data_IF_208753748841
#
_entry.id   IF_208753748841
#
_cell.length_a   1.000
_cell.length_b   1.000
_cell.length_c   1.000
_cell.angle_alpha   90.00
_cell.angle_beta   90.00
_cell.angle_gamma   90.00
#
_symmetry.space_group_name_H-M   'P 1'
#
loop_
_entity.id
_entity.type
_entity.pdbx_description
1 polymer ?
#
# COMPACT_ATOMS: atom_id res chain seq x y z
N UNK A 1 4.07 -12.46 -4.35
CA UNK A 1 5.97 -12.73 -4.47
C UNK A 1 5.87 -14.14 -4.73
N UNK A 2 5.62 -14.40 -5.53
CA UNK A 2 6.12 -15.93 -6.38
C UNK A 2 6.63 -15.69 -7.91
N UNK A 3 7.00 -14.69 -8.49
CA UNK A 3 8.06 -14.38 -9.25
C UNK A 3 9.56 -13.80 -8.73
N UNK A 4 10.34 -13.21 -9.64
CA UNK A 4 11.32 -12.85 -9.26
C UNK A 4 11.61 -12.16 -7.86
N UNK A 5 10.69 -11.08 -8.01
CA UNK A 5 11.20 -9.99 -6.80
C UNK A 5 10.89 -11.22 -5.76
N UNK A 6 10.13 -12.08 -5.63
CA UNK A 6 9.23 -13.33 -4.25
C UNK A 6 10.56 -14.12 -4.34
N UNK A 7 11.23 -15.10 -5.17
CA UNK A 7 12.49 -15.41 -5.36
C UNK A 7 13.89 -14.45 -4.44
N UNK A 8 13.96 -13.79 -4.70
CA UNK A 8 14.49 -12.18 -4.10
C UNK A 8 14.19 -12.20 -2.44
N UNK A 9 12.96 -11.73 -1.94
CA UNK A 9 12.37 -11.92 -0.85
C UNK A 9 12.69 -13.35 0.03
N UNK A 10 12.88 -14.36 -0.43
CA UNK A 10 12.62 -15.39 -0.54
C UNK A 10 14.23 -15.77 0.33
N UNK A 11 15.15 -15.08 -0.67
CA UNK A 11 17.06 -14.79 -0.63
C UNK A 11 17.07 -14.42 0.76
N UNK A 12 16.17 -13.21 0.94
CA UNK A 12 16.24 -12.20 1.98
C UNK A 12 16.08 -12.35 3.27
N UNK A 13 15.22 -13.31 3.43
CA UNK A 13 14.47 -14.25 4.41
C UNK A 13 15.56 -14.79 5.09
N UNK A 14 16.00 -15.76 4.28
CA UNK A 14 16.73 -16.63 4.19
C UNK A 14 17.79 -16.46 4.94
N UNK A 15 18.78 -15.32 4.48
CA UNK A 15 19.96 -14.56 4.81
C UNK A 15 20.09 -14.45 6.72
N UNK A 16 18.97 -13.88 6.82
CA UNK A 16 18.66 -13.47 8.17
C UNK A 16 18.07 -14.42 9.19
N UNK A 17 18.07 -16.07 8.30
CA UNK A 17 17.55 -17.11 9.19
C UNK A 17 15.96 -17.56 9.65
N UNK A 18 15.34 -16.84 8.96
CA UNK A 18 13.66 -17.17 8.67
C UNK A 18 14.23 -17.95 7.25
N UNK A 19 12.88 -18.86 6.75
CA UNK A 19 11.97 -19.10 6.02
C UNK A 19 10.90 -18.77 5.84
N UNK A 20 10.22 -18.97 4.53
CA UNK A 20 8.57 -18.05 3.91
C UNK A 20 7.59 -18.64 4.86
N UNK A 21 7.61 -19.66 5.78
CA UNK A 21 7.19 -20.42 6.56
C UNK A 21 6.93 -19.85 7.79
N UNK A 22 8.00 -18.70 8.33
CA UNK A 22 8.33 -18.37 9.82
C UNK A 22 7.45 -17.12 8.89
N UNK A 23 7.10 -16.69 8.42
CA UNK A 23 6.40 -15.06 8.21
C UNK A 23 5.07 -15.34 7.34
N UNK A 24 4.26 -13.85 7.58
CA UNK A 24 3.02 -14.01 7.26
C UNK A 24 2.89 -12.79 5.54
N UNK A 25 2.83 -12.72 4.81
CA UNK A 25 3.25 -12.07 3.39
C UNK A 25 1.80 -11.79 2.45
N UNK A 26 1.75 -10.83 2.88
CA UNK A 26 0.04 -9.66 2.25
C UNK A 26 0.60 -8.44 1.73
N UNK A 27 -0.41 -8.49 0.55
CA UNK A 27 -0.13 -7.44 -0.24
C UNK A 27 -1.39 -5.97 -0.30
N UNK A 28 -1.63 -4.92 -0.60
CA UNK A 28 -2.16 -3.86 -0.38
C UNK A 28 -3.93 -4.54 -1.21
N UNK A 29 -3.45 -4.60 -2.20
CA UNK A 29 -4.30 -5.34 -3.63
C UNK A 29 -4.92 -6.92 -3.43
N UNK A 30 -5.53 -7.62 -3.45
CA UNK A 30 -5.71 -8.85 -3.41
C UNK A 30 -6.02 -9.37 -4.97
N UNK A 31 -6.04 -8.22 -5.63
CA UNK A 31 -6.54 -8.79 -6.86
C UNK A 31 -4.99 -8.05 -7.93
N UNK A 32 -4.62 -8.55 -8.91
CA UNK A 32 -3.78 -7.91 -9.76
C UNK A 32 -4.67 -6.91 -10.82
N UNK A 33 -3.78 -5.50 -10.73
CA UNK A 33 -4.82 -5.23 -11.81
C UNK A 33 -4.09 -5.34 -13.29
N UNK A 34 -4.66 -4.87 -14.28
CA UNK A 34 -4.53 -5.27 -15.72
C UNK A 34 -3.09 -4.68 -16.28
N UNK A 35 -2.46 -5.25 -16.50
CA UNK A 35 -1.01 -5.12 -17.61
C UNK A 35 -0.35 -4.90 -15.80
N UNK A 36 -0.51 -5.10 -14.68
CA UNK A 36 0.64 -4.78 -13.98
C UNK A 36 0.34 -3.04 -13.56
N UNK A 37 -0.29 -2.40 -13.57
CA UNK A 37 -0.39 -0.92 -13.89
C UNK A 37 -0.55 -0.70 -12.21
N UNK A 38 -0.43 0.52 -11.92
CA UNK A 38 -0.49 1.19 -10.83
C UNK A 38 -1.73 0.70 -10.01
N UNK A 39 -1.91 0.36 -9.00
CA UNK A 39 -3.35 0.39 -7.97
C UNK A 39 -3.82 1.84 -8.21
N UNK A 40 -5.26 1.71 -7.83
CA UNK A 40 -6.25 3.44 -7.92
C UNK A 40 -6.36 3.66 -6.74
N UNK A 41 -6.87 4.18 -6.38
CA UNK A 41 -7.54 4.80 -5.22
C UNK A 41 -8.75 4.24 -4.58
N UNK A 42 -9.51 3.71 -5.46
CA UNK A 42 -10.76 2.86 -5.02
C UNK A 42 -10.58 1.67 -4.98
N UNK A 43 -9.57 1.19 -5.43
CA UNK A 43 -8.90 0.05 -5.59
C UNK A 43 -8.51 -0.36 -4.15
N UNK A 44 -7.40 0.51 -3.28
CA UNK A 44 -6.76 0.38 -2.15
C UNK A 44 -7.57 0.72 -1.72
N UNK A 45 -9.08 1.49 -1.53
CA UNK A 45 -9.92 1.52 -0.68
C UNK A 45 -10.66 0.16 -0.22
N UNK A 46 -11.16 -0.15 -1.36
CA UNK A 46 -11.89 -1.56 -0.95
C UNK A 46 -11.02 -2.90 -0.55
N UNK A 47 -9.98 -2.78 -1.05
CA UNK A 47 -8.95 -3.54 -0.38
C UNK A 47 -8.25 -4.15 1.06
N UNK A 48 -8.23 -2.08 1.08
CA UNK A 48 -7.54 -1.94 2.40
C UNK A 48 -7.84 -3.04 3.97
N UNK A 49 -8.98 -3.12 4.03
CA UNK A 49 -9.97 -3.27 5.25
C UNK A 49 -9.25 -4.97 5.36
N UNK A 50 -9.35 -5.16 4.51
CA UNK A 50 -9.10 -7.13 4.59
C UNK A 50 -7.32 -7.17 5.06
N UNK A 51 -6.84 -6.10 4.32
CA UNK A 51 -5.31 -6.17 5.07
C UNK A 51 -4.74 -5.78 6.23
N UNK A 52 -5.98 -5.15 7.13
CA UNK A 52 -6.12 -4.11 8.21
C UNK A 52 -6.35 -5.36 9.17
N UNK A 53 -7.74 -6.36 8.33
CA UNK A 53 -8.13 -7.28 9.10
C UNK A 53 -7.46 -8.50 9.69
N UNK A 54 -6.66 -8.37 8.56
CA UNK A 54 -5.45 -9.70 8.48
C UNK A 54 -4.43 -9.41 9.55
N UNK A 55 -3.78 -8.43 9.89
CA UNK A 55 -2.80 -7.41 10.94
C UNK A 55 -3.65 -7.99 12.04
N UNK A 56 -4.61 -7.30 12.38
CA UNK A 56 -5.90 -7.73 13.65
C UNK A 56 -5.55 -8.89 13.77
N UNK A 57 -5.62 -9.87 12.80
CA UNK A 57 -6.07 -11.51 13.61
C UNK A 57 -4.40 -12.00 13.94
N UNK A 58 -3.52 -11.64 13.25
CA UNK A 58 -1.94 -11.94 13.31
C UNK A 58 -1.18 -11.56 14.40
N UNK A 59 -1.80 -10.48 14.43
CA UNK A 59 -1.15 -9.53 15.71
C UNK A 59 0.03 -9.56 15.53
N UNK A 60 0.99 -8.91 14.40
CA UNK A 60 2.27 -9.33 14.45
C UNK A 60 3.13 -8.47 15.17
N UNK A 61 3.89 -9.22 15.77
CA UNK A 61 5.70 -8.21 16.43
C UNK A 61 6.21 -6.98 15.53
N UNK A 62 6.29 -7.52 14.13
CA UNK A 62 7.05 -6.15 13.24
C UNK A 62 6.21 -6.54 11.91
N UNK A 63 5.51 -5.50 11.39
CA UNK A 63 5.12 -5.17 9.83
C UNK A 63 6.18 -4.63 9.03
N UNK A 64 6.89 -5.48 7.68
CA UNK A 64 7.51 -4.87 7.03
C UNK A 64 6.79 -4.04 6.03
N UNK A 65 6.76 -2.71 5.74
CA UNK A 65 6.16 -2.28 4.33
C UNK A 65 7.10 -2.21 3.14
N UNK A 66 6.51 -2.67 2.44
CA UNK A 66 7.50 -2.61 0.83
C UNK A 66 7.45 -1.88 -0.31
N UNK A 67 7.89 -0.68 -0.62
CA UNK A 67 7.74 0.14 -1.55
C UNK A 67 6.24 1.12 -0.89
N UNK A 68 6.10 1.65 -2.27
CA UNK A 68 5.31 3.23 -1.61
C UNK A 68 3.67 3.00 -1.40
N UNK A 69 3.14 2.38 -1.62
CA UNK A 69 2.01 1.76 -1.75
C UNK A 69 1.46 1.20 0.18
N UNK A 70 2.23 0.23 0.12
CA UNK A 70 1.81 -0.54 1.86
C UNK A 70 2.36 0.63 2.59
N UNK A 71 3.29 1.43 2.57
CA UNK A 71 3.85 2.16 3.19
C UNK A 71 2.68 3.44 3.39
N UNK A 72 2.56 3.89 1.92
CA UNK A 72 1.65 5.25 2.20
C UNK A 72 0.21 4.33 3.18
N UNK A 73 0.02 3.47 2.71
CA UNK A 73 -1.35 2.99 3.91
C UNK A 73 -1.47 2.95 5.19
N UNK A 74 0.14 2.11 5.20
CA UNK A 74 0.09 1.34 6.65
C UNK A 74 0.56 3.09 7.78
N UNK A 75 1.41 3.85 7.40
CA UNK A 75 2.09 5.09 7.70
C UNK A 75 1.02 6.22 7.54
N UNK A 76 0.20 5.98 6.93
CA UNK A 76 -0.90 7.33 6.61
C UNK A 76 0.36 8.11 6.29
N UNK A 77 1.00 8.05 5.34
CA UNK A 77 2.61 9.28 4.53
C UNK A 77 2.72 9.32 2.97
N UNK A 78 3.18 10.21 2.72
CA UNK A 78 3.11 10.61 1.44
C UNK A 78 5.15 10.76 1.34
N UNK A 79 5.42 10.78 2.36
CA UNK A 79 7.04 10.86 2.20
C UNK A 79 7.69 9.56 1.77
N UNK A 80 8.95 10.29 1.13
CA UNK A 80 9.67 9.29 0.18
C UNK A 80 10.15 8.00 1.13
N UNK A 81 10.03 7.12 0.53
CA UNK A 81 10.95 5.58 1.01
C UNK A 81 12.23 6.09 1.60
N UNK A 82 13.01 6.81 0.94
CA UNK A 82 14.72 7.16 1.02
C UNK A 82 14.78 7.91 2.69
N UNK A 83 13.65 9.00 3.25
CA UNK A 83 13.76 9.69 4.17
C UNK A 83 12.61 8.88 5.53
N UNK A 84 12.57 7.68 5.19
CA UNK A 84 11.77 6.93 5.79
C UNK A 84 12.18 5.32 6.01
N UNK A 85 13.34 4.81 5.34
CA UNK A 85 13.84 3.80 5.60
C UNK A 85 15.01 3.91 6.74
N UNK A 86 15.03 2.92 7.44
CA UNK A 86 15.72 3.17 8.96
C UNK A 86 15.34 3.38 10.12
N UNK A 87 14.45 4.41 9.87
CA UNK A 87 13.38 5.00 10.96
C UNK A 87 12.53 3.84 11.72
N UNK A 88 12.26 3.78 13.24
CA UNK A 88 11.47 2.88 13.53
C UNK A 88 10.01 3.26 13.64
N UNK A 89 9.18 3.06 12.98
CA UNK A 89 7.54 3.30 13.62
C UNK A 89 7.18 2.56 14.32
N UNK A 90 6.07 2.82 15.24
CA UNK A 90 5.17 1.83 16.21
C UNK A 90 3.40 2.18 15.41
N UNK A 91 2.94 0.98 15.36
CA UNK A 91 1.53 0.85 15.51
C UNK A 91 0.84 0.15 16.69
N UNK A 92 0.01 0.76 17.46
CA UNK A 92 -0.51 -0.17 18.59
C UNK A 92 0.88 -0.81 19.12
N UNK A 93 0.99 -2.02 19.72
CA UNK A 93 1.54 -3.14 19.94
C UNK A 93 2.86 -3.27 18.26
N UNK A 94 2.45 -3.54 17.53
CA UNK A 94 3.30 -3.57 16.14
C UNK A 94 4.39 -2.28 15.61
N UNK A 95 5.78 -3.05 15.33
CA UNK A 95 6.82 -2.81 15.14
C UNK A 95 6.67 -2.28 13.77
N UNK A 96 6.99 -1.24 12.98
CA UNK A 96 6.80 -0.80 11.55
C UNK A 96 8.05 -0.54 11.08
N UNK A 97 8.51 -0.96 9.95
CA UNK A 97 9.75 -0.75 9.00
C UNK A 97 9.36 -0.75 7.68
N UNK A 98 9.51 0.60 7.38
CA UNK A 98 9.49 0.89 5.91
C UNK A 98 10.63 0.40 5.07
N UNK A 99 10.59 -0.56 4.10
CA UNK A 99 11.91 -0.91 3.25
C UNK A 99 11.54 -0.58 2.09
N UNK A 100 12.51 -0.59 1.03
CA UNK A 100 12.20 -1.01 -0.48
C UNK A 100 11.74 -1.98 -1.06
N UNK A 101 10.81 -1.99 -1.91
CA UNK A 101 10.20 -2.92 -2.77
C UNK A 101 11.77 -4.29 -3.29
N UNK A 102 11.57 -5.11 -3.25
CA UNK A 102 12.65 -6.49 -3.78
C UNK A 102 12.55 -5.88 -5.13
N UNK A 103 11.35 -5.78 -6.35
CA UNK A 103 11.51 -5.58 -7.23
C UNK A 103 12.78 -4.74 -7.57
N UNK A 104 12.77 -2.85 -6.99
CA UNK A 104 13.45 -2.47 -6.85
C UNK A 104 15.22 -3.08 -6.88
N UNK A 105 15.66 -3.88 -6.67
CA UNK A 105 16.89 -4.20 -6.00
C UNK A 105 17.50 -5.21 -7.07
N UNK A 106 16.40 -5.84 -8.03
CA UNK A 106 16.51 -7.16 -9.20
C UNK A 106 17.73 -6.85 -10.34
N UNK A 107 17.94 -5.96 -10.35
CA UNK A 107 19.00 -5.52 -11.62
C UNK A 107 20.13 -4.39 -10.73
N UNK A 108 20.42 -3.80 -9.58
CA UNK A 108 21.08 -3.08 -9.19
C UNK A 108 21.71 -3.69 -7.48
N UNK A 109 22.88 -3.84 -7.92
CA UNK A 109 23.29 -4.60 -6.80
C UNK A 109 23.73 -3.15 -5.53
N UNK A 110 23.49 -1.71 -6.01
CA UNK A 110 23.82 -0.66 -4.93
C UNK A 110 22.47 -1.01 -4.09
N UNK A 111 21.30 -1.24 -4.61
CA UNK A 111 19.97 -1.50 -3.74
C UNK A 111 19.99 -2.38 -3.23
N UNK A 112 20.19 -3.83 -3.82
CA UNK A 112 20.95 -5.10 -3.40
C UNK A 112 21.20 -5.14 -1.39
N UNK A 113 22.37 -4.15 -1.83
CA UNK A 113 22.87 -4.14 -0.69
C UNK A 113 22.70 -3.36 0.48
N UNK A 114 21.49 -2.21 0.13
CA UNK A 114 20.30 -1.46 1.07
C UNK A 114 19.38 -2.55 1.54
N UNK A 115 19.03 -3.50 1.06
CA UNK A 115 17.63 -4.54 1.26
C UNK A 115 18.30 -5.17 2.32
N UNK A 116 19.70 -5.64 2.50
CA UNK A 116 20.47 -6.74 2.95
C UNK A 116 20.66 -5.72 4.64
N UNK A 117 20.90 -4.77 4.45
CA UNK A 117 20.93 -3.87 5.88
C UNK A 117 19.52 -3.22 6.23
N UNK A 118 18.33 -3.54 5.14
CA UNK A 118 17.04 -3.40 5.74
C UNK A 118 17.13 -4.75 6.83
N UNK A 119 17.02 -5.36 6.47
CA UNK A 119 16.49 -7.16 6.54
C UNK A 119 17.53 -7.50 7.76
N UNK A 120 18.68 -7.20 8.30
CA UNK A 120 19.71 -7.38 9.19
C UNK A 120 19.16 -6.39 10.55
N UNK A 121 18.18 -5.28 9.95
CA UNK A 121 18.12 -4.05 10.88
C UNK A 121 16.28 -5.25 11.57
N UNK A 122 15.81 -5.82 10.36
CA UNK A 122 14.33 -6.40 10.63
C UNK A 122 14.93 -7.42 12.31
N UNK A 123 15.91 -8.19 11.85
CA UNK A 123 16.74 -9.30 12.86
C UNK A 123 16.80 -8.91 13.79
N UNK A 124 17.77 -7.71 13.66
CA UNK A 124 17.85 -7.22 15.22
C UNK A 124 16.43 -6.70 15.82
N UNK A 125 15.73 -5.97 15.39
CA UNK A 125 14.27 -5.82 16.04
C UNK A 125 14.00 -6.60 16.30
N UNK A 126 13.35 -7.66 15.91
CA UNK A 126 13.17 -9.44 16.39
C UNK A 126 13.87 -9.90 17.52
N UNK A 127 15.15 -9.65 17.51
CA UNK A 127 16.27 -10.30 18.75
C UNK A 127 15.70 -9.68 20.02
N UNK A 128 15.81 -8.08 19.52
CA UNK A 128 15.37 -7.61 20.69
C UNK A 128 13.93 -7.24 20.85
N UNK A 129 12.83 -7.48 20.53
CA UNK A 129 11.39 -7.37 20.34
C UNK A 129 10.43 -6.76 21.75
N UNK A 130 11.34 -7.27 22.92
CA UNK A 130 10.68 -6.72 24.12
C UNK A 130 11.07 -5.47 24.36
N UNK A 131 12.42 -5.02 23.59
CA UNK A 131 13.02 -3.49 23.80
C UNK A 131 13.60 -3.22 22.87
N UNK A 132 12.53 -2.49 22.36
CA UNK A 132 12.92 -2.34 20.26
C UNK A 132 13.72 -0.70 20.64
N UNK A 133 13.36 0.13 21.55
CA UNK A 133 14.21 1.22 22.27
C UNK A 133 15.53 1.18 21.50
N UNK A 134 16.26 0.22 22.12
CA UNK A 134 17.79 -0.27 22.22
C UNK A 134 18.38 -0.62 20.29
N UNK A 135 17.28 -0.34 19.66
CA UNK A 135 17.86 -0.56 18.04
C UNK A 135 17.76 0.43 17.54
N UNK A 136 16.87 1.56 17.77
CA UNK A 136 16.73 2.59 17.29
C UNK A 136 15.62 3.67 17.78
N UNK A 137 15.65 5.18 17.51
CA UNK A 137 14.12 5.80 17.92
C UNK A 137 13.25 5.36 17.36
N UNK A 138 11.82 5.30 17.89
CA UNK A 138 10.85 4.94 17.66
C UNK A 138 9.65 5.96 17.61
N UNK A 139 8.95 6.51 16.20
CA UNK A 139 8.16 7.31 15.72
C UNK A 139 6.78 6.30 16.14
N UNK A 140 6.22 6.74 17.36
CA UNK A 140 4.54 6.65 17.75
C UNK A 140 3.58 6.85 16.64
N UNK A 141 2.88 6.13 16.14
CA UNK A 141 1.94 6.88 15.03
C UNK A 141 0.56 6.36 15.60
N UNK A 142 -0.76 6.96 15.11
CA UNK A 142 -1.97 6.69 15.38
C UNK A 142 -2.03 5.42 14.45
N UNK A 143 -3.46 4.69 15.03
CA UNK A 143 -3.99 3.36 14.70
C UNK A 143 -3.90 3.05 12.84
N UNK A 144 -4.23 2.17 12.60
CA UNK A 144 -4.62 1.89 11.66
C UNK A 144 -5.80 2.49 10.84
N UNK A 145 -5.99 3.31 9.77
CA UNK A 145 -7.47 3.77 9.87
C UNK A 145 -8.38 2.93 9.26
N UNK A 146 -8.84 1.90 9.94
CA UNK A 146 -9.96 1.56 9.12
C UNK A 146 -11.32 2.56 8.95
N UNK A 147 -11.41 2.03 7.33
CA UNK A 147 -12.46 2.53 7.11
C UNK A 147 -13.99 2.60 7.50
N UNK A 148 -14.39 3.50 7.81
CA UNK A 148 -15.93 3.71 8.62
C UNK A 148 -16.76 2.71 7.91
N UNK A 149 -17.52 1.57 7.95
CA UNK A 149 -18.77 0.78 7.74
C UNK A 149 -19.94 1.94 7.15
N UNK A 150 -19.67 3.37 7.99
CA UNK A 150 -21.37 4.40 8.08
C UNK A 150 -21.50 4.86 6.43
N UNK A 151 -21.13 4.79 5.76
CA UNK A 151 -21.36 6.01 4.48
C UNK A 151 -21.49 5.23 2.92
N UNK A 152 -21.45 3.66 3.14
CA UNK A 152 -21.39 2.90 1.89
C UNK A 152 -23.06 2.23 1.70
N UNK A 153 -24.02 3.23 2.23
CA UNK A 153 -25.33 2.08 2.55
C UNK A 153 -26.30 3.22 2.12
N UNK A 154 -26.19 4.28 1.18
CA UNK A 154 -26.79 4.96 0.51
C UNK A 154 -27.31 5.90 -0.74
N UNK A 155 -27.35 4.25 -1.86
CA UNK A 155 -27.80 4.60 -2.95
C UNK A 155 -28.82 3.11 -3.01
N UNK A 156 -30.26 3.66 -2.78
CA UNK A 156 -31.49 2.50 -2.39
C UNK A 156 -31.72 2.37 -3.95
N UNK A 157 -31.94 0.95 -3.67
CA UNK A 157 -32.19 0.31 -5.39
C UNK A 157 -33.35 0.96 -5.08
N UNK A 158 -33.65 1.61 -6.07
CA UNK A 158 -35.26 2.11 -6.98
C UNK A 158 -35.82 1.10 -7.53
N UNK A 159 -37.33 0.93 -6.21
CA UNK A 159 -37.99 -0.26 -7.11
C UNK A 159 -38.29 -0.51 -8.35
N UNK A 160 -37.76 -1.10 -9.45
CA UNK A 160 -38.70 -1.57 -10.72
C UNK A 160 -40.16 -1.95 -10.52
N UNK A 161 -40.88 -1.56 -10.17
CA UNK A 161 -42.58 -1.91 -10.78
C UNK A 161 -42.43 -2.17 -12.10
N UNK A 162 -43.04 -2.97 -12.51
CA UNK A 162 -43.69 -3.42 -13.31
C UNK A 162 -45.34 -2.42 -13.70
N UNK A 163 -45.61 -2.18 -14.78
CA UNK A 163 -46.50 -1.46 -14.84
C UNK A 163 -46.79 -1.27 -16.87
N UNK A 164 -47.35 -1.73 -17.26
CA UNK A 164 -48.03 -1.15 -18.96
C UNK A 164 -47.51 -0.57 -19.88
N UNK A 165 -46.92 -1.28 -20.93
CA UNK A 165 -47.31 -0.66 -22.23
C UNK A 165 -47.90 0.13 -22.73
N UNK A 166 -47.87 0.81 -23.92
CA UNK A 166 -48.51 1.24 -24.56
C UNK A 166 -47.54 2.34 -25.88
N UNK A 167 -47.54 2.20 -27.11
CA UNK A 167 -46.80 2.22 -27.99
C UNK A 167 -47.55 3.90 -28.35
N UNK A 168 -46.06 4.47 -28.85
CA UNK A 168 -46.35 6.18 -29.33
C UNK A 168 -44.95 6.69 -30.09
N UNK A 169 -44.90 6.94 -31.17
CA UNK A 169 -43.79 7.52 -32.02
C UNK A 169 -43.43 8.78 -31.39
N UNK A 170 -42.28 9.05 -31.42
CA UNK A 170 -41.36 10.32 -31.80
C UNK A 170 -40.03 10.75 -31.84
N UNK A 171 -39.42 10.68 -32.69
CA UNK A 171 -38.00 11.05 -33.51
C UNK A 171 -37.70 12.47 -32.61
N UNK A 172 -36.12 12.84 -32.81
CA UNK A 172 -35.35 13.92 -32.52
C UNK A 172 -35.00 14.50 -31.08
N UNK A 173 -33.57 14.65 -30.92
CA UNK A 173 -32.50 15.94 -30.74
C UNK A 173 -32.48 15.75 -29.83
N UNK A 174 -30.65 16.01 -29.25
CA UNK A 174 -30.06 16.41 -29.04
C UNK A 174 -30.47 17.53 -27.15
N UNK A 175 -29.84 16.67 -26.43
CA UNK A 175 -29.48 16.82 -24.38
C UNK A 175 -28.06 17.13 -24.79
N UNK A 176 -28.29 18.40 -24.51
CA UNK A 176 -26.62 19.05 -24.27
C UNK A 176 -26.35 18.32 -22.87
N UNK A 177 -24.85 18.09 -22.78
CA UNK A 177 -24.32 17.83 -21.09
C UNK A 177 -24.07 19.25 -20.32
N UNK A 178 -25.26 19.14 -19.36
CA UNK A 178 -25.02 20.06 -18.25
C UNK A 178 -23.64 19.97 -17.37
N UNK A 179 -22.78 21.42 -16.99
CA UNK A 179 -22.13 21.18 -16.26
C UNK A 179 -22.42 20.95 -14.73
N UNK A 180 -22.03 19.81 -14.53
CA UNK A 180 -21.94 19.33 -13.02
C UNK A 180 -20.41 20.63 -12.02
N UNK A 181 -20.75 21.12 -11.59
CA UNK A 181 -20.15 21.84 -10.61
C UNK A 181 -19.62 21.01 -9.49
N UNK A 182 -17.74 21.11 -9.91
CA UNK A 182 -16.79 19.95 -9.14
C UNK A 182 -17.05 20.56 -7.24
N UNK A 183 -17.54 20.42 -6.19
CA UNK A 183 -17.23 20.23 -5.15
C UNK A 183 -16.12 20.10 -4.53
N UNK A 184 -15.00 21.15 -4.78
CA UNK A 184 -13.84 21.49 -3.89
C UNK A 184 -13.67 20.59 -2.66
N UNK A 185 -13.55 19.41 -2.55
CA UNK A 185 -13.05 18.96 -1.25
C UNK A 185 -11.68 19.77 -0.84
N UNK A 186 -12.08 20.81 0.55
CA UNK A 186 -11.05 21.49 1.33
C UNK A 186 -10.34 20.13 1.79
N UNK A 187 -8.67 20.64 1.89
CA UNK A 187 -7.89 19.86 3.05
C UNK A 187 -7.27 20.89 4.33
N UNK A 188 -7.92 19.93 5.25
CA UNK A 188 -7.62 20.42 6.38
C UNK A 188 -6.65 19.31 7.04
N UNK A 189 -5.32 20.57 7.05
CA UNK A 189 -4.23 20.05 7.81
C UNK A 189 -3.07 19.37 7.42
N UNK A 190 -2.31 19.62 6.83
CA UNK A 190 -0.70 19.37 6.52
C UNK A 190 0.22 18.39 7.68
N UNK A 191 0.62 17.27 8.02
CA UNK A 191 1.58 17.34 8.95
C UNK A 191 3.17 17.75 7.86
N UNK A 192 3.37 18.85 8.94
CA UNK A 192 4.87 19.79 8.47
C UNK A 192 5.64 18.53 8.29
N UNK A 193 6.54 17.89 7.18
CA UNK A 193 8.12 17.71 7.24
C UNK A 193 8.79 18.54 5.90
N UNK A 194 9.79 19.63 6.76
CA UNK A 194 10.13 20.87 6.04
C UNK A 194 10.84 20.32 4.36
N UNK A 195 10.58 20.85 3.56
CA UNK A 195 10.99 20.49 2.15
C UNK A 195 12.78 21.11 2.30
N UNK A 196 13.30 20.34 1.14
CA UNK A 196 14.36 20.75 0.56
C UNK A 196 14.27 20.15 -0.59
N UNK A 197 14.43 21.06 -2.04
CA UNK A 197 13.94 20.21 -2.83
C UNK A 197 15.05 19.15 -3.67
N UNK A 198 14.87 18.35 -4.70
CA UNK A 198 16.31 17.59 -5.85
C UNK A 198 15.11 16.70 -6.16
N UNK A 199 14.93 17.68 -8.13
CA UNK A 199 15.18 16.96 -8.62
C UNK A 199 14.62 15.65 -9.43
N UNK A 200 12.95 15.43 -10.37
CA UNK A 200 12.27 14.37 -11.11
C UNK A 200 12.72 14.21 -12.02
N UNK A 201 13.81 13.36 -12.33
CA UNK A 201 14.31 12.81 -13.74
C UNK A 201 14.59 11.19 -13.48
N UNK A 202 14.10 10.43 -14.07
CA UNK A 202 14.30 8.81 -14.65
C UNK A 202 13.39 8.29 -13.68
N UNK A 203 12.66 8.01 -14.39
CA UNK A 203 11.76 6.58 -14.86
C UNK A 203 10.25 6.58 -15.69
N UNK A 204 10.67 6.54 -16.69
CA UNK A 204 9.96 6.38 -17.90
C UNK A 204 10.74 5.70 -18.95
N UNK A 205 9.96 4.31 -19.41
CA UNK A 205 10.24 3.02 -20.46
C UNK A 205 11.02 2.43 -19.91
N UNK A 206 10.31 1.05 -20.74
CA UNK A 206 10.92 -0.18 -20.93
C UNK A 206 11.76 -1.46 -20.47
N UNK A 207 10.67 -2.31 -19.91
CA UNK A 207 10.75 -3.87 -20.56
C UNK A 207 10.22 -4.61 -19.75
N UNK A 208 8.87 -5.02 -20.13
CA UNK A 208 8.48 -6.22 -20.81
C UNK A 208 9.04 -7.55 -20.35
N UNK A 209 8.58 -8.58 -19.96
CA UNK A 209 8.39 -9.99 -20.22
C UNK A 209 8.38 -10.43 -19.27
N UNK A 210 7.39 -12.49 -18.86
CA UNK A 210 6.97 -13.17 -18.61
C UNK A 210 6.36 -13.06 -17.57
N UNK A 211 4.50 -13.57 -16.90
CA UNK A 211 4.55 -14.38 -17.47
C UNK A 211 4.34 -15.34 -16.45
N UNK A 212 2.72 -16.19 -16.58
CA UNK A 212 2.10 -16.95 -15.20
C UNK A 212 2.56 -16.97 -13.76
N UNK A 213 1.14 -16.98 -13.31
CA UNK A 213 0.99 -17.45 -11.69
C UNK A 213 1.65 -16.11 -10.75
#
# INVERSE_FOLDING_TARGET
FVGQAGRLLDELLLFIGFNRNDVFIANVLKCRPPENRDPGVTEINTCKNYLFRQIEIINPIIICTMGRYSKKLVLDTSANISKLRGKIFKIGQSIVLPINHPAAALYTPSKLQVLREDFKKIKDIFDNYENPGAVGEITVISGLKKMDKSKTDKTRAGEARAGEATAGNARTDEARAGEAKADKYRMDEEVQVSENEYDERAAKDKNQQLGLF
#
